data_IF_234280970121
#
_entry.id   IF_234280970121
#
_cell.length_a   1.000
_cell.length_b   1.000
_cell.length_c   1.000
_cell.angle_alpha   90.00
_cell.angle_beta   90.00
_cell.angle_gamma   90.00
#
_symmetry.space_group_name_H-M   'P 1'
#
loop_
_entity.id
_entity.type
_entity.pdbx_description
1 polymer ?
#
# COMPACT_ATOMS: atom_id res chain seq x y z
N UNK A 1 6.47 2.67 22.59
CA UNK A 1 6.19 2.94 20.81
C UNK A 1 6.53 2.40 19.81
N UNK A 2 6.27 1.24 20.22
CA UNK A 2 6.85 -0.49 19.40
C UNK A 2 6.13 -0.27 17.57
N UNK A 3 5.03 0.70 17.96
CA UNK A 3 4.51 0.69 16.18
C UNK A 3 4.87 1.79 15.59
N UNK A 4 5.95 2.68 16.17
CA UNK A 4 6.30 3.36 14.94
C UNK A 4 7.49 2.71 14.53
N UNK A 5 8.05 1.76 15.05
CA UNK A 5 9.41 1.10 14.40
C UNK A 5 8.79 0.18 13.42
N UNK A 6 7.64 -0.15 13.35
CA UNK A 6 6.47 -0.94 12.50
C UNK A 6 6.06 0.20 11.16
N UNK A 7 6.06 0.93 11.63
CA UNK A 7 5.55 2.03 10.73
C UNK A 7 6.83 2.51 9.85
N UNK A 8 7.93 2.86 10.37
CA UNK A 8 8.85 2.78 9.34
C UNK A 8 9.34 1.78 8.59
N UNK A 9 9.38 0.66 9.53
CA UNK A 9 9.62 -0.84 8.08
C UNK A 9 8.55 -0.87 6.75
N UNK A 10 7.38 -0.59 7.23
CA UNK A 10 6.56 -0.11 6.71
C UNK A 10 7.20 0.69 5.28
N UNK A 11 7.07 2.12 5.76
CA UNK A 11 7.98 2.94 5.14
C UNK A 11 9.06 2.62 3.92
N UNK A 12 10.19 1.93 4.76
CA UNK A 12 11.20 1.68 4.07
C UNK A 12 11.02 0.64 3.32
N UNK A 13 9.70 -0.60 3.15
CA UNK A 13 9.34 -1.49 2.36
C UNK A 13 8.90 -1.15 1.63
N UNK A 14 7.23 -0.23 1.18
CA UNK A 14 6.60 0.75 0.00
C UNK A 14 7.48 1.46 -0.13
N UNK A 15 8.45 2.30 0.33
CA UNK A 15 9.61 2.94 -0.16
C UNK A 15 10.41 2.72 -1.31
N UNK A 16 11.26 1.50 -1.42
CA UNK A 16 12.13 0.98 -1.62
C UNK A 16 11.39 -0.39 -2.90
N UNK A 17 10.15 -0.50 -2.65
CA UNK A 17 9.48 -1.25 -3.52
C UNK A 17 8.97 -0.84 -5.13
N UNK A 18 8.80 0.67 -5.36
CA UNK A 18 8.57 0.87 -6.71
C UNK A 18 9.85 0.45 -7.79
N UNK A 19 11.01 1.33 -7.19
CA UNK A 19 11.99 0.94 -8.04
C UNK A 19 12.70 -0.06 -8.06
N UNK A 20 12.88 -1.33 -6.73
CA UNK A 20 12.94 -2.55 -7.39
C UNK A 20 11.47 -3.55 -8.06
N UNK A 21 10.43 -2.84 -8.01
CA UNK A 21 9.86 -3.79 -8.91
C UNK A 21 9.83 -3.29 -10.25
N UNK A 22 9.84 -2.39 -10.85
CA UNK A 22 10.37 -1.58 -11.95
C UNK A 22 11.35 -1.94 -12.42
N UNK A 23 12.79 -2.49 -11.35
CA UNK A 23 13.79 -2.83 -12.15
C UNK A 23 13.63 -4.47 -12.56
N UNK A 24 13.20 -5.02 -11.89
CA UNK A 24 12.28 -6.82 -12.07
C UNK A 24 11.67 -6.73 -13.12
N UNK A 25 10.60 -5.92 -13.52
CA UNK A 25 9.66 -5.75 -14.29
C UNK A 25 10.35 -5.34 -15.95
N UNK A 26 11.62 -4.76 -15.91
CA UNK A 26 12.14 -4.38 -17.11
C UNK A 26 13.56 -5.97 -17.22
N UNK A 27 13.73 -6.12 -16.21
CA UNK A 27 15.15 -7.30 -16.41
C UNK A 27 14.15 -8.75 -16.56
N UNK A 28 12.46 -8.75 -16.00
CA UNK A 28 12.11 -9.78 -16.82
C UNK A 28 11.29 -9.84 -18.45
N UNK A 29 11.59 -8.67 -18.87
CA UNK A 29 10.62 -8.19 -20.04
C UNK A 29 9.19 -8.12 -20.23
N UNK A 30 8.41 -8.59 -18.99
CA UNK A 30 7.51 -8.90 -18.49
C UNK A 30 6.06 -8.32 -17.53
N UNK A 31 5.72 -7.68 -17.75
CA UNK A 31 4.95 -6.63 -16.23
C UNK A 31 4.02 -8.06 -15.16
N UNK A 32 3.13 -9.25 -16.36
CA UNK A 32 2.94 -10.42 -15.86
C UNK A 32 3.93 -11.38 -15.27
N UNK A 33 5.15 -11.24 -15.49
CA UNK A 33 6.18 -12.20 -14.92
C UNK A 33 6.42 -11.81 -13.45
N UNK A 34 6.76 -10.35 -13.53
CA UNK A 34 6.87 -9.83 -12.46
C UNK A 34 5.74 -9.74 -11.29
N UNK A 35 4.53 -9.61 -11.93
CA UNK A 35 3.61 -9.38 -11.10
C UNK A 35 3.20 -10.65 -10.50
N UNK A 36 3.15 -11.85 -11.35
CA UNK A 36 3.47 -13.47 -10.41
C UNK A 36 4.59 -13.36 -9.49
N UNK A 37 6.09 -12.83 -9.31
CA UNK A 37 6.68 -12.66 -8.58
C UNK A 37 6.15 -11.93 -7.20
N UNK A 38 5.45 -11.18 -7.07
CA UNK A 38 4.81 -10.13 -6.34
C UNK A 38 3.73 -11.31 -5.44
N UNK A 39 2.69 -12.09 -6.53
CA UNK A 39 1.82 -12.84 -6.03
C UNK A 39 2.49 -13.83 -5.36
N UNK A 40 3.56 -14.47 -5.42
CA UNK A 40 4.05 -15.45 -5.05
C UNK A 40 4.82 -15.06 -3.36
N UNK A 41 5.24 -14.45 -3.61
CA UNK A 41 5.90 -12.81 -2.32
C UNK A 41 5.11 -12.65 -1.41
N UNK A 42 4.12 -12.53 -2.09
CA UNK A 42 2.85 -12.01 -0.71
C UNK A 42 2.02 -13.00 -0.30
N UNK A 43 1.92 -14.60 -1.40
CA UNK A 43 1.79 -15.68 -0.55
C UNK A 43 2.53 -16.03 0.43
N UNK A 44 3.71 -16.08 0.41
CA UNK A 44 4.94 -16.58 1.31
C UNK A 44 4.91 -16.45 2.30
N UNK A 45 5.01 -14.62 2.49
CA UNK A 45 4.75 -13.59 4.03
C UNK A 45 3.48 -13.78 4.08
N UNK A 46 2.64 -13.55 3.61
CA UNK A 46 1.39 -13.07 4.46
C UNK A 46 0.95 -14.53 4.29
N UNK A 47 0.71 -16.03 4.22
CA UNK A 47 0.44 -17.43 4.86
C UNK A 47 1.63 -17.63 6.05
N UNK A 48 3.39 -17.63 5.32
CA UNK A 48 4.20 -18.51 6.48
C UNK A 48 3.94 -17.42 7.59
N UNK A 49 4.31 -16.08 7.63
CA UNK A 49 4.46 -15.32 8.70
C UNK A 49 3.38 -15.77 9.69
N UNK A 50 2.03 -15.34 9.67
CA UNK A 50 1.27 -15.72 10.44
C UNK A 50 0.94 -17.31 10.79
N UNK A 51 1.60 -17.88 10.00
CA UNK A 51 1.30 -19.96 10.63
C UNK A 51 2.14 -20.01 11.36
N UNK A 52 3.43 -19.56 11.22
CA UNK A 52 4.80 -19.36 12.12
C UNK A 52 4.33 -19.12 13.67
N UNK A 53 3.75 -17.73 13.98
CA UNK A 53 3.32 -17.35 15.17
C UNK A 53 2.11 -17.84 15.52
N UNK A 54 0.91 -18.15 14.63
CA UNK A 54 -0.37 -18.77 15.43
C UNK A 54 0.39 -20.53 15.62
N UNK A 55 1.08 -21.00 14.99
CA UNK A 55 0.97 -22.34 15.71
C UNK A 55 1.47 -22.51 16.72
N UNK A 56 3.01 -22.37 17.30
CA UNK A 56 3.15 -22.49 18.03
C UNK A 56 1.99 -22.09 19.52
N UNK A 57 1.38 -20.87 19.38
CA UNK A 57 0.36 -20.39 20.51
C UNK A 57 -1.17 -21.09 20.04
N UNK A 58 -1.13 -22.03 19.46
CA UNK A 58 -2.52 -23.37 19.32
C UNK A 58 -3.24 -22.13 18.97
N UNK A 59 -3.68 -21.09 18.28
CA UNK A 59 -4.62 -20.43 17.78
C UNK A 59 -5.07 -19.74 16.36
N UNK A 60 -4.73 -21.35 16.01
CA UNK A 60 -5.70 -21.35 14.76
C UNK A 60 -6.68 -21.85 14.38
N UNK A 61 -7.75 -21.43 15.40
CA UNK A 61 -9.22 -21.26 15.80
C UNK A 61 -9.84 -19.99 16.21
N UNK A 62 -10.60 -19.72 15.83
CA UNK A 62 -11.72 -18.58 16.67
C UNK A 62 -11.99 -17.50 15.63
N UNK A 63 -11.73 -18.14 14.07
CA UNK A 63 -12.05 -17.29 12.96
C UNK A 63 -13.59 -16.61 13.28
N UNK A 64 -13.77 -15.65 12.76
CA UNK A 64 -15.56 -15.03 12.53
C UNK A 64 -15.63 -14.84 11.20
N UNK A 65 -16.82 -14.57 10.86
CA UNK A 65 -17.04 -14.46 9.42
C UNK A 65 -17.09 -13.03 8.50
N UNK A 66 -16.80 -11.86 9.83
CA UNK A 66 -16.70 -10.65 9.72
C UNK A 66 -15.65 -10.41 9.44
N UNK A 67 -14.87 -10.82 10.68
CA UNK A 67 -13.54 -10.63 10.87
C UNK A 67 -12.36 -11.07 9.27
N UNK A 68 -12.97 -12.40 9.22
CA UNK A 68 -12.19 -12.76 8.28
C UNK A 68 -12.49 -12.24 6.59
N UNK A 69 -13.68 -11.74 6.37
CA UNK A 69 -14.29 -10.98 5.09
C UNK A 69 -13.52 -9.24 4.96
N UNK A 70 -13.47 -9.18 6.18
CA UNK A 70 -12.71 -7.68 6.19
C UNK A 70 -11.48 -7.99 5.99
N UNK A 71 -10.54 -8.53 6.61
CA UNK A 71 -9.56 -9.05 6.21
C UNK A 71 -9.06 -9.48 4.58
N UNK A 72 -10.06 -10.68 4.15
CA UNK A 72 -9.79 -10.47 3.17
C UNK A 72 -9.98 -9.77 1.63
N UNK A 73 -11.15 -8.89 2.03
CA UNK A 73 -11.05 -7.69 1.12
C UNK A 73 -10.31 -6.66 1.12
N UNK A 74 -9.18 -6.25 2.42
CA UNK A 74 -8.11 -6.10 2.66
C UNK A 74 -6.88 -6.13 2.26
N UNK A 75 -6.85 -7.70 2.11
CA UNK A 75 -6.12 -8.17 1.14
C UNK A 75 -5.91 -8.28 -0.01
N UNK A 76 -6.85 -8.25 -0.40
CA UNK A 76 -7.36 -7.78 -1.99
C UNK A 76 -7.13 -6.69 -2.61
N UNK A 77 -7.77 -5.41 -1.68
CA UNK A 77 -7.48 -4.00 -1.76
C UNK A 77 -5.80 -4.26 -1.84
N UNK A 78 -5.40 -4.79 -0.95
CA UNK A 78 -3.92 -4.45 -1.65
C UNK A 78 -3.03 -5.16 -2.56
N UNK A 79 -3.46 -6.34 -2.95
CA UNK A 79 -2.95 -6.70 -4.39
C UNK A 79 -3.26 -6.24 -5.53
N UNK A 80 -4.94 -5.64 -5.69
CA UNK A 80 -5.25 -4.68 -6.71
C UNK A 80 -4.51 -3.46 -6.64
N UNK A 81 -4.37 -2.85 -5.77
CA UNK A 81 -3.57 -1.76 -5.74
C UNK A 81 -1.64 -2.26 -6.43
N UNK A 82 -1.28 -3.44 -6.19
CA UNK A 82 0.13 -3.77 -6.49
C UNK A 82 -0.24 -3.79 -8.26
N UNK A 83 -1.29 -4.77 -8.59
CA UNK A 83 -1.59 -4.87 -10.43
C UNK A 83 -1.46 -3.35 -10.52
N UNK A 84 -2.46 -2.17 -10.13
CA UNK A 84 -2.63 -1.10 -10.55
C UNK A 84 -0.57 -0.37 -11.14
N UNK A 85 0.24 -0.35 -9.99
CA UNK A 85 1.95 -0.27 -9.80
C UNK A 85 2.00 -0.89 -11.12
N UNK A 86 2.15 -1.84 -11.56
CA UNK A 86 2.24 -2.60 -12.42
C UNK A 86 1.95 -2.21 -13.53
N UNK A 87 0.55 -2.01 -14.08
CA UNK A 87 0.09 -1.02 -14.92
C UNK A 87 0.65 -0.18 -15.28
N UNK A 88 0.78 0.73 -14.47
CA UNK A 88 1.05 1.85 -14.37
C UNK A 88 3.18 2.04 -14.97
N UNK A 89 3.65 0.90 -14.24
CA UNK A 89 4.85 0.98 -14.93
C UNK A 89 5.24 0.87 -16.64
N UNK A 90 4.06 -0.79 -16.43
CA UNK A 90 4.01 -0.90 -17.90
C UNK A 90 3.73 0.18 -18.52
N UNK A 91 2.82 1.20 -18.55
CA UNK A 91 2.39 2.16 -19.58
C UNK A 91 3.13 3.26 -19.68
N UNK A 92 4.22 3.25 -18.78
CA UNK A 92 5.75 4.17 -19.45
C UNK A 92 5.94 4.93 -17.76
N UNK A 93 5.18 4.53 -16.92
CA UNK A 93 5.43 5.41 -15.90
C UNK A 93 7.01 5.12 -14.55
N UNK A 94 7.38 5.80 -14.47
CA UNK A 94 8.20 6.29 -13.87
C UNK A 94 8.47 5.77 -12.38
N UNK A 95 9.44 4.96 -11.65
CA UNK A 95 9.07 4.70 -9.92
C UNK A 95 8.88 6.31 -9.46
N UNK A 96 9.70 7.43 -9.44
CA UNK A 96 10.28 8.22 -9.48
C UNK A 96 8.54 9.35 -9.66
N UNK A 97 7.63 9.19 -10.30
CA UNK A 97 6.54 9.48 -10.35
C UNK A 97 5.10 9.11 -9.97
N UNK A 98 5.17 7.88 -10.33
CA UNK A 98 4.09 6.82 -9.88
C UNK A 98 3.89 6.67 -8.54
N UNK A 99 5.27 6.32 -7.70
CA UNK A 99 5.47 5.87 -5.94
C UNK A 99 5.02 7.75 -4.97
N UNK A 100 5.23 8.86 -5.77
CA UNK A 100 5.08 9.85 -4.61
C UNK A 100 4.00 10.44 -4.90
N UNK A 101 3.21 10.03 -6.25
CA UNK A 101 1.22 9.91 -6.29
C UNK A 101 0.42 9.14 -5.93
N UNK A 102 1.21 7.48 -6.17
CA UNK A 102 0.04 6.87 -5.01
C UNK A 102 0.65 6.69 -3.22
N UNK A 103 1.55 7.31 -2.83
CA UNK A 103 2.13 7.33 -1.13
C UNK A 103 1.71 8.74 -1.19
N UNK A 104 1.16 9.47 -1.82
CA UNK A 104 0.51 11.21 -1.40
C UNK A 104 -0.98 11.03 -1.30
N UNK A 105 -1.38 10.39 -2.50
CA UNK A 105 -2.37 10.24 -2.80
C UNK A 105 -3.13 9.15 -1.39
N UNK A 106 -2.75 7.91 -1.69
CA UNK A 106 -3.47 7.23 -0.62
C UNK A 106 -3.67 7.18 0.71
N UNK A 107 -2.67 8.37 1.51
CA UNK A 107 -3.20 8.17 2.94
C UNK A 107 -4.64 9.25 2.89
N UNK A 108 -4.57 9.92 1.38
CA UNK A 108 -5.72 11.06 1.94
C UNK A 108 -7.29 10.17 2.20
N UNK A 109 -7.17 9.50 1.05
CA UNK A 109 -8.00 8.09 0.46
C UNK A 109 -8.56 7.06 1.86
N UNK A 110 -7.30 7.11 2.30
CA UNK A 110 -7.42 6.33 4.13
C UNK A 110 -7.92 7.06 4.88
N UNK A 111 -7.68 8.24 4.61
CA UNK A 111 -8.07 8.85 6.08
C UNK A 111 -9.44 9.29 6.02
N UNK A 112 -10.03 9.56 4.22
CA UNK A 112 -11.54 9.68 4.06
C UNK A 112 -12.03 8.40 4.66
N UNK A 113 -12.00 7.14 4.00
CA UNK A 113 -12.35 6.10 4.29
C UNK A 113 -12.45 5.87 5.73
N UNK A 114 -11.62 5.67 6.32
CA UNK A 114 -11.60 5.96 8.03
C UNK A 114 -12.63 6.81 8.87
N UNK A 115 -12.51 8.06 8.03
CA UNK A 115 -13.80 8.73 8.78
C UNK A 115 -14.96 8.36 8.55
N UNK A 116 -14.87 7.70 7.24
CA UNK A 116 -16.32 7.46 6.96
C UNK A 116 -16.92 6.32 7.72
N UNK A 117 -16.27 5.58 7.69
CA UNK A 117 -16.62 3.85 8.49
C UNK A 117 -16.28 4.13 10.12
N UNK A 118 -16.01 5.35 10.57
CA UNK A 118 -15.59 6.19 11.96
C UNK A 118 -16.22 7.14 12.00
N UNK A 119 -16.97 7.61 12.16
CA UNK A 119 -17.61 8.87 12.25
C UNK A 119 -17.10 10.11 13.16
N UNK A 120 -15.77 11.15 13.31
CA UNK A 120 -15.57 11.46 14.24
C UNK A 120 -16.33 12.46 15.02
N UNK A 121 -16.72 12.09 16.33
CA UNK A 121 -17.53 12.36 17.68
C UNK A 121 -17.47 14.38 17.80
N UNK A 122 -16.30 14.55 17.31
CA UNK A 122 -16.33 15.73 17.53
C UNK A 122 -15.53 16.76 15.70
N UNK A 123 -15.79 17.83 15.93
CA UNK A 123 -15.38 18.34 14.04
C UNK A 123 -14.32 18.22 14.15
N UNK A 124 -13.58 17.64 12.59
CA UNK A 124 -11.94 17.87 12.41
C UNK A 124 -11.74 18.96 12.87
N UNK A 125 -10.26 18.87 13.37
CA UNK A 125 -9.49 20.70 13.20
C UNK A 125 -9.68 20.75 11.48
N UNK A 126 -9.97 22.31 11.33
CA UNK A 126 -9.57 22.94 9.96
C UNK A 126 -8.04 22.86 9.41
N UNK A 127 -7.27 22.59 10.34
CA UNK A 127 -5.82 22.40 10.01
C UNK A 127 -5.67 21.19 8.88
N UNK A 128 -6.15 20.10 9.49
CA UNK A 128 -6.07 18.77 8.80
C UNK A 128 -7.13 18.40 7.42
N UNK A 129 -7.96 19.37 7.04
CA UNK A 129 -8.05 19.63 5.69
C UNK A 129 -6.81 20.48 5.06
N UNK A 130 -6.59 21.57 5.37
CA UNK A 130 -4.95 22.10 4.87
C UNK A 130 -3.84 20.89 4.68
N UNK A 131 -3.75 20.06 5.61
CA UNK A 131 -2.72 18.93 5.60
C UNK A 131 -3.03 17.68 4.47
N UNK A 132 -4.32 17.92 3.62
CA UNK A 132 -4.72 16.72 2.87
C UNK A 132 -4.94 17.39 1.73
N UNK A 133 -4.95 18.83 1.67
CA UNK A 133 -4.88 19.69 0.13
C UNK A 133 -3.27 19.86 0.15
N UNK A 134 -2.57 20.12 1.02
CA UNK A 134 -0.94 20.12 0.86
C UNK A 134 0.10 18.70 0.71
N UNK A 135 -0.93 17.62 0.82
CA UNK A 135 -0.26 16.40 0.02
C UNK A 135 -0.52 16.16 -1.17
N UNK A 136 -1.76 16.42 -1.31
CA UNK A 136 -2.48 16.37 -2.70
C UNK A 136 -1.59 17.74 -3.72
N UNK A 137 -1.36 18.68 -3.60
CA UNK A 137 -0.36 19.91 -4.25
C UNK A 137 0.72 18.87 -4.06
N UNK A 138 1.23 18.58 -3.33
CA UNK A 138 2.58 17.61 -3.27
C UNK A 138 2.73 16.53 -4.29
N UNK A 139 2.06 15.83 -4.83
CA UNK A 139 2.03 14.61 -5.46
C UNK A 139 1.73 15.90 -7.02
N UNK A 140 0.78 17.23 -7.12
CA UNK A 140 0.86 17.56 -8.59
C UNK A 140 2.12 18.57 -8.73
N UNK A 141 2.68 18.71 -7.67
CA UNK A 141 4.25 19.26 -8.02
C UNK A 141 5.18 18.33 -8.20
N UNK A 142 5.16 16.86 -8.15
CA UNK A 142 6.07 16.17 -8.59
C UNK A 142 5.47 15.98 -10.07
N UNK A 143 4.25 15.97 -10.02
CA UNK A 143 3.91 15.75 -11.98
C UNK A 143 4.32 16.74 -12.94
N UNK A 144 3.94 18.07 -12.08
CA UNK A 144 4.05 19.26 -13.06
C UNK A 144 5.64 19.68 -12.93
N UNK A 145 6.80 19.54 -12.41
CA UNK A 145 8.36 19.17 -12.45
C UNK A 145 8.71 17.79 -12.65
N UNK A 146 8.07 17.02 -13.69
CA UNK A 146 9.11 15.76 -14.10
C UNK A 146 9.56 16.47 -15.66
N UNK A 147 10.45 15.43 -15.37
CA UNK A 147 11.72 16.09 -15.86
C UNK A 147 11.82 15.58 -17.47
N UNK A 148 11.95 16.03 -18.94
CA UNK A 148 11.17 15.19 -19.74
C UNK A 148 12.13 14.11 -20.38
#
# INVERSE_FOLDING_TARGET
>A
MMWIIFALGAVLCWGTYGPILHKGQTQLGSPMKSLLCVGLAYFLVGVLVPLAMLVPQGQLSGFNSGGTMNALIGGALGALGAVCIIFAFRSGGLPNYVMPLVFGGAPLINVLVSMWMHPPKTPPNPLLYAGYLMAALGGGVVLYFKPA
#
